data_IF_123248722175
#
_entry.id   IF_123248722175
#
_cell.length_a   1.000
_cell.length_b   1.000
_cell.length_c   1.000
_cell.angle_alpha   90.00
_cell.angle_beta   90.00
_cell.angle_gamma   90.00
#
_symmetry.space_group_name_H-M   'P 1'
#
loop_
_entity.id
_entity.type
_entity.pdbx_description
1 polymer ?
#
# COMPACT_ATOMS: atom_id res chain seq x y z
N UNK A 1 -9.26 48.87 -7.39
CA UNK A 1 -8.54 47.79 -7.62
C UNK A 1 -9.59 46.48 -7.33
N UNK A 2 -9.23 45.40 -8.38
CA UNK A 2 -10.27 44.12 -7.96
C UNK A 2 -9.44 43.68 -6.91
N UNK A 3 -9.55 43.06 -6.25
CA UNK A 3 -8.96 41.85 -5.33
C UNK A 3 -8.11 41.04 -6.12
N UNK A 4 -8.53 40.31 -6.97
CA UNK A 4 -8.06 39.35 -8.04
C UNK A 4 -6.73 40.01 -8.57
N UNK A 5 -6.19 41.06 -8.73
CA UNK A 5 -5.72 41.56 -9.28
C UNK A 5 -4.67 41.97 -8.48
N UNK A 6 -4.83 41.43 -7.07
CA UNK A 6 -3.82 41.99 -5.72
C UNK A 6 -2.80 40.73 -5.76
N UNK A 7 -3.67 39.62 -5.81
CA UNK A 7 -3.13 37.78 -5.69
C UNK A 7 -2.20 37.51 -6.76
N UNK A 8 -2.68 38.26 -8.01
CA UNK A 8 -2.03 37.61 -9.05
C UNK A 8 -0.19 38.52 -8.69
N UNK A 9 -0.50 39.49 -8.42
CA UNK A 9 1.04 40.27 -7.85
C UNK A 9 1.82 39.87 -7.14
N UNK A 10 1.25 39.41 -5.72
CA UNK A 10 2.02 38.16 -4.71
C UNK A 10 2.58 36.84 -5.39
N UNK A 11 1.98 36.23 -6.25
CA UNK A 11 2.00 34.89 -6.89
C UNK A 11 2.80 35.10 -7.92
N UNK A 12 3.31 35.76 -8.74
CA UNK A 12 3.88 35.92 -9.73
C UNK A 12 5.21 37.00 -10.19
N UNK A 13 6.00 37.27 -9.03
CA UNK A 13 7.04 37.72 -9.09
C UNK A 13 7.63 38.66 -8.22
N UNK A 14 8.78 37.95 -7.45
CA UNK A 14 10.48 38.39 -7.21
C UNK A 14 11.19 37.21 -7.19
N UNK A 15 11.69 37.22 -8.54
CA UNK A 15 13.07 36.85 -8.70
C UNK A 15 13.85 37.09 -7.24
N UNK A 16 14.43 36.43 -6.77
CA UNK A 16 15.39 36.24 -5.95
C UNK A 16 16.80 36.03 -6.71
N UNK A 17 17.17 37.96 -6.75
CA UNK A 17 18.49 37.79 -7.47
C UNK A 17 18.95 38.69 -7.17
N UNK A 18 18.52 39.31 -5.93
CA UNK A 18 18.78 40.56 -5.14
C UNK A 18 19.76 41.05 -3.48
N UNK A 19 20.17 39.13 -3.18
CA UNK A 19 20.88 38.96 -1.79
C UNK A 19 21.77 38.76 -2.06
N UNK A 20 23.19 38.59 -2.80
CA UNK A 20 24.26 37.60 -2.75
C UNK A 20 24.73 38.72 -3.92
N UNK A 21 25.05 40.12 -3.36
CA UNK A 21 25.99 40.43 -4.12
C UNK A 21 26.99 41.46 -2.97
N UNK A 22 28.15 40.66 -2.45
CA UNK A 22 29.43 41.34 -1.76
C UNK A 22 30.37 39.76 -1.70
N UNK A 23 31.40 39.99 -2.11
CA UNK A 23 32.57 39.26 -1.74
C UNK A 23 32.80 38.25 -3.32
N UNK A 24 33.52 39.45 -4.02
CA UNK A 24 34.02 38.81 -5.16
C UNK A 24 35.49 38.02 -4.54
N UNK A 25 35.78 37.05 -4.80
CA UNK A 25 37.42 36.70 -4.63
C UNK A 25 37.94 36.34 -6.23
N UNK A 26 39.24 36.82 -7.02
CA UNK A 26 39.69 36.36 -7.82
C UNK A 26 39.82 35.21 -8.44
N UNK A 27 39.86 34.83 -9.95
CA UNK A 27 40.55 33.86 -10.57
C UNK A 27 41.53 32.89 -9.91
N UNK A 28 40.94 31.37 -10.09
CA UNK A 28 41.95 30.31 -10.33
C UNK A 28 41.55 29.33 -11.52
N UNK A 29 42.12 29.49 -12.93
CA UNK A 29 41.69 28.47 -14.12
C UNK A 29 42.65 27.56 -13.27
N UNK A 30 41.75 26.37 -13.96
CA UNK A 30 41.89 24.86 -14.01
C UNK A 30 41.32 24.09 -14.75
N UNK A 31 41.67 23.92 -16.03
CA UNK A 31 41.05 22.97 -17.13
C UNK A 31 40.03 21.81 -16.85
N UNK A 32 40.32 20.71 -17.85
CA UNK A 32 39.35 19.61 -17.69
C UNK A 32 37.84 19.50 -18.83
N UNK A 33 37.25 19.94 -19.44
CA UNK A 33 36.39 19.22 -20.48
C UNK A 33 36.77 17.45 -20.59
N UNK A 34 35.54 16.95 -20.90
CA UNK A 34 35.32 15.85 -21.72
C UNK A 34 33.98 16.20 -22.68
N UNK A 35 34.09 16.36 -23.84
CA UNK A 35 33.13 16.01 -24.68
C UNK A 35 32.87 15.30 -25.14
N UNK A 36 31.74 15.10 -25.56
CA UNK A 36 30.69 13.31 -26.89
C UNK A 36 31.22 12.38 -25.73
N UNK A 37 30.04 11.53 -25.76
CA UNK A 37 29.22 11.09 -26.61
C UNK A 37 28.75 9.94 -27.59
N UNK A 38 28.40 8.82 -28.09
CA UNK A 38 28.60 7.79 -28.76
C UNK A 38 28.38 6.74 -27.79
N UNK A 39 28.05 5.06 -27.69
CA UNK A 39 27.28 4.59 -28.81
C UNK A 39 26.28 3.11 -28.04
N UNK A 40 25.25 2.93 -28.64
CA UNK A 40 24.52 1.45 -27.89
C UNK A 40 25.34 0.34 -28.38
N UNK A 41 25.02 -0.61 -27.32
CA UNK A 41 25.52 -2.10 -27.36
C UNK A 41 24.16 -2.45 -26.54
N UNK A 42 22.66 -2.89 -27.68
CA UNK A 42 21.99 -4.46 -27.55
C UNK A 42 22.87 -5.43 -26.57
N UNK A 43 22.48 -5.68 -25.27
CA UNK A 43 22.79 -7.28 -25.31
C UNK A 43 21.67 -7.96 -23.99
N UNK A 44 20.71 -8.51 -24.92
CA UNK A 44 20.02 -9.40 -24.35
C UNK A 44 20.49 -10.58 -24.51
N UNK A 45 20.61 -11.37 -23.12
CA UNK A 45 20.71 -12.71 -23.57
C UNK A 45 19.51 -13.44 -22.45
N UNK A 46 18.80 -13.57 -23.45
CA UNK A 46 17.58 -14.78 -23.14
C UNK A 46 18.38 -16.03 -22.63
N UNK A 47 18.06 -16.70 -21.23
CA UNK A 47 18.21 -17.50 -20.54
C UNK A 47 17.41 -17.65 -19.82
N UNK A 48 16.65 -19.01 -20.23
CA UNK A 48 15.51 -20.06 -20.02
C UNK A 48 16.17 -20.37 -18.63
N UNK A 49 15.90 -20.42 -17.58
CA UNK A 49 15.84 -21.69 -16.23
C UNK A 49 14.21 -21.86 -15.52
N UNK A 50 13.84 -22.92 -15.07
CA UNK A 50 13.06 -23.43 -15.53
C UNK A 50 12.37 -23.40 -14.10
N UNK A 51 10.91 -23.59 -13.62
CA UNK A 51 9.94 -23.92 -12.48
C UNK A 51 10.30 -23.21 -11.63
N UNK A 52 9.50 -22.21 -10.94
CA UNK A 52 8.98 -21.84 -9.17
C UNK A 52 7.76 -21.18 -9.93
N UNK A 53 6.59 -21.67 -8.81
CA UNK A 53 5.22 -21.14 -9.45
C UNK A 53 5.33 -19.39 -8.75
N UNK A 54 5.30 -18.77 -10.02
CA UNK A 54 4.82 -17.57 -9.62
C UNK A 54 3.15 -17.73 -8.96
N UNK A 55 3.15 -16.71 -8.12
CA UNK A 55 2.12 -16.03 -7.48
C UNK A 55 1.32 -16.02 -8.66
N UNK A 56 0.11 -15.96 -8.90
CA UNK A 56 -0.55 -15.42 -9.71
C UNK A 56 -1.15 -14.10 -9.54
N UNK A 57 -0.34 -13.24 -9.76
CA UNK A 57 -0.50 -11.66 -9.54
C UNK A 57 -2.23 -11.89 -10.65
N UNK A 58 -3.23 -11.56 -9.41
CA UNK A 58 -4.22 -11.46 -9.87
C UNK A 58 -4.35 -10.13 -10.67
N UNK A 59 -4.97 -10.15 -11.99
CA UNK A 59 -4.75 -9.31 -13.21
C UNK A 59 -5.76 -8.31 -13.11
N UNK A 60 -5.29 -7.09 -11.86
CA UNK A 60 -5.80 -6.24 -11.18
C UNK A 60 -5.05 -4.90 -12.38
N UNK A 61 -6.04 -4.53 -13.74
CA UNK A 61 -5.76 -3.31 -14.47
C UNK A 61 -4.00 -2.89 -14.40
N UNK A 62 -3.37 -2.67 -15.41
CA UNK A 62 -2.05 -1.70 -15.31
C UNK A 62 -2.98 -0.48 -14.97
N UNK A 63 -2.58 -0.04 -13.77
CA UNK A 63 -2.85 1.53 -13.21
C UNK A 63 -2.00 2.25 -14.42
N UNK A 64 -3.01 3.13 -15.09
CA UNK A 64 -2.78 3.92 -16.45
C UNK A 64 -0.91 4.09 -16.69
N UNK A 65 -0.42 3.69 -17.85
CA UNK A 65 0.87 3.66 -18.39
C UNK A 65 1.23 5.40 -18.51
N UNK A 66 1.39 6.34 -17.76
CA UNK A 66 2.38 7.10 -17.73
C UNK A 66 3.64 7.11 -17.81
N UNK A 67 4.48 6.83 -18.35
CA UNK A 67 5.29 6.16 -18.80
C UNK A 67 6.39 7.84 -18.82
N UNK A 68 5.94 8.39 -19.01
CA UNK A 68 6.46 9.46 -19.56
C UNK A 68 6.46 10.94 -19.06
N UNK A 69 5.88 11.79 -17.67
CA UNK A 69 5.92 12.88 -17.04
C UNK A 69 6.64 12.84 -15.82
N UNK A 70 7.23 11.11 -15.29
CA UNK A 70 7.47 11.24 -13.91
C UNK A 70 8.86 11.18 -13.62
N UNK A 71 9.75 12.40 -13.20
CA UNK A 71 11.21 12.48 -13.25
C UNK A 71 11.67 11.35 -12.37
N UNK A 72 12.83 11.57 -11.29
CA UNK A 72 13.60 10.76 -10.93
C UNK A 72 12.76 10.10 -9.75
N UNK A 73 12.20 11.10 -9.19
CA UNK A 73 11.32 11.22 -7.74
C UNK A 73 10.20 10.17 -7.86
N UNK A 74 9.38 10.33 -8.88
CA UNK A 74 8.48 9.14 -9.42
C UNK A 74 8.87 8.34 -9.65
N UNK A 75 9.99 8.21 -10.15
CA UNK A 75 10.34 6.73 -10.71
C UNK A 75 11.10 5.98 -9.67
N UNK A 76 11.85 6.61 -8.59
CA UNK A 76 12.25 6.32 -7.07
C UNK A 76 10.81 5.74 -6.44
N UNK A 77 9.52 6.91 -6.26
CA UNK A 77 8.57 6.27 -5.87
C UNK A 77 7.79 5.03 -6.37
N UNK A 78 7.64 4.97 -7.50
CA UNK A 78 7.49 3.56 -8.35
C UNK A 78 8.24 2.58 -8.01
N UNK A 79 9.50 2.51 -7.54
CA UNK A 79 9.97 1.45 -7.32
C UNK A 79 10.38 1.06 -5.89
N UNK A 80 10.14 1.90 -4.92
CA UNK A 80 9.66 2.09 -3.65
C UNK A 80 8.71 1.08 -3.54
N UNK A 81 7.54 1.29 -3.96
CA UNK A 81 6.33 0.57 -4.24
C UNK A 81 5.98 -0.93 -4.39
N UNK A 82 6.70 -0.41 -5.80
CA UNK A 82 7.34 -2.31 -6.23
C UNK A 82 7.85 -3.00 -4.99
N UNK A 83 9.08 -2.08 -4.57
CA UNK A 83 9.79 -2.96 -3.41
C UNK A 83 8.35 -3.60 -2.03
N UNK A 84 8.27 -2.55 -1.79
CA UNK A 84 7.36 -2.82 -0.67
C UNK A 84 5.35 -4.09 -1.18
N UNK A 85 4.94 -4.17 -1.81
CA UNK A 85 4.19 -4.62 -2.74
C UNK A 85 4.60 -6.21 -2.93
N UNK A 86 6.36 -6.10 -3.16
CA UNK A 86 6.61 -7.77 -2.99
C UNK A 86 6.97 -8.10 -1.80
N UNK A 87 7.16 -7.24 -0.99
CA UNK A 87 7.47 -7.76 0.63
C UNK A 87 6.28 -8.24 1.04
N UNK A 88 5.18 -7.53 1.04
CA UNK A 88 4.19 -7.45 1.91
C UNK A 88 3.10 -8.41 1.15
N UNK A 89 3.20 -8.39 -0.14
CA UNK A 89 2.40 -9.95 -1.12
C UNK A 89 2.81 -10.91 -1.34
N UNK A 90 4.15 -11.69 -0.49
CA UNK A 90 4.95 -12.64 -0.39
C UNK A 90 3.77 -13.24 0.69
N UNK A 91 4.10 -14.88 0.15
CA UNK A 91 3.52 -15.89 1.04
C UNK A 91 3.91 -15.86 2.65
N UNK A 92 5.38 -15.76 2.60
CA UNK A 92 6.14 -15.90 4.29
C UNK A 92 5.59 -14.12 4.95
N UNK A 93 4.92 -13.68 4.17
CA UNK A 93 4.75 -12.15 5.36
C UNK A 93 2.95 -12.41 5.89
N UNK A 94 2.20 -13.76 5.74
CA UNK A 94 1.28 -14.01 6.64
C UNK A 94 1.34 -14.37 8.15
N UNK A 95 2.69 -15.39 8.06
CA UNK A 95 2.85 -15.99 8.63
C UNK A 95 3.92 -14.91 9.93
N UNK A 96 4.16 -13.43 9.89
CA UNK A 96 5.00 -12.60 9.85
C UNK A 96 4.47 -11.45 9.81
N UNK A 97 3.37 -10.80 10.24
CA UNK A 97 2.69 -9.02 9.48
C UNK A 97 3.79 -8.34 9.89
N UNK A 98 4.24 -8.53 11.28
CA UNK A 98 4.77 -7.11 11.91
C UNK A 98 6.48 -7.33 11.23
N UNK A 99 6.97 -7.84 10.84
CA UNK A 99 8.45 -8.50 10.77
C UNK A 99 8.17 -7.69 9.17
N UNK A 100 7.08 -8.30 8.23
CA UNK A 100 7.00 -7.69 6.85
C UNK A 100 7.19 -6.38 6.88
N UNK A 101 6.30 -5.55 7.23
CA UNK A 101 6.20 -4.26 7.47
C UNK A 101 7.20 -3.69 8.15
N UNK A 102 8.00 -4.16 9.08
CA UNK A 102 9.07 -3.07 9.11
C UNK A 102 9.91 -3.51 8.41
N UNK A 103 10.17 -3.99 7.29
CA UNK A 103 11.04 -4.72 6.11
C UNK A 103 10.89 -3.52 4.82
N UNK A 104 9.97 -4.04 4.76
CA UNK A 104 9.17 -2.38 3.77
C UNK A 104 9.08 -1.38 4.06
N UNK A 105 8.77 -0.54 5.33
CA UNK A 105 8.67 0.54 5.31
C UNK A 105 9.73 1.25 6.21
N UNK A 106 10.94 0.13 7.32
CA UNK A 106 11.83 1.04 8.04
C UNK A 106 13.34 0.71 7.73
N UNK A 107 13.26 -0.19 6.53
CA UNK A 107 14.47 -0.55 5.81
C UNK A 107 14.77 -0.57 4.43
N UNK A 108 16.09 -0.39 3.84
CA UNK A 108 16.23 -0.17 2.73
C UNK A 108 16.72 -1.29 2.12
N UNK A 109 16.55 -2.91 2.48
CA UNK A 109 16.72 -3.74 1.82
C UNK A 109 15.85 -4.34 0.64
N UNK A 110 16.85 -4.95 -0.18
CA UNK A 110 15.70 -5.40 -1.84
C UNK A 110 15.02 -5.94 -1.08
N UNK A 111 14.33 -6.41 -2.20
CA UNK A 111 12.87 -7.05 -1.58
C UNK A 111 13.19 -8.98 -1.80
N UNK A 112 14.13 -9.21 -2.86
CA UNK A 112 14.79 -10.59 -2.77
C UNK A 112 15.33 -10.73 -1.32
N UNK A 113 16.23 -9.46 -0.50
CA UNK A 113 17.11 -10.07 0.91
C UNK A 113 16.22 -10.16 1.94
N UNK A 114 14.91 -9.02 2.25
CA UNK A 114 13.81 -9.07 2.79
C UNK A 114 12.83 -10.12 3.00
N UNK A 115 12.14 -10.75 1.56
CA UNK A 115 11.90 -12.33 1.87
C UNK A 115 12.72 -13.38 1.75
N UNK A 116 13.99 -12.99 1.88
CA UNK A 116 14.93 -14.14 2.31
C UNK A 116 15.36 -14.09 3.95
N UNK A 117 14.97 -12.91 4.55
CA UNK A 117 14.60 -12.54 5.79
C UNK A 117 13.53 -13.25 6.47
N UNK A 118 12.33 -13.24 5.79
CA UNK A 118 11.12 -13.56 6.02
C UNK A 118 11.37 -15.10 5.88
N UNK A 119 11.54 -16.05 5.33
CA UNK A 119 11.73 -17.22 4.93
C UNK A 119 12.46 -17.52 5.92
N UNK A 120 13.55 -17.31 6.63
CA UNK A 120 14.81 -17.42 7.63
C UNK A 120 14.15 -17.03 9.42
N UNK A 121 13.31 -16.38 9.15
CA UNK A 121 12.77 -15.94 10.54
C UNK A 121 11.71 -16.79 10.83
N UNK A 122 10.99 -17.60 9.71
CA UNK A 122 10.05 -18.89 9.95
C UNK A 122 8.59 -18.02 10.06
N UNK A 123 8.02 -18.80 10.26
CA UNK A 123 6.22 -18.18 10.35
C UNK A 123 6.25 -18.12 12.34
N UNK A 124 6.24 -16.71 12.24
CA UNK A 124 6.04 -16.52 13.86
C UNK A 124 4.67 -16.83 14.34
N UNK A 125 4.64 -17.72 15.32
CA UNK A 125 3.42 -18.92 15.49
C UNK A 125 2.79 -17.74 16.09
N UNK A 126 1.43 -17.39 15.84
CA UNK A 126 0.69 -16.52 16.60
C UNK A 126 -0.38 -17.23 17.14
N UNK A 127 0.40 -16.77 18.57
CA UNK A 127 -0.72 -17.52 19.54
C UNK A 127 -2.21 -17.03 19.29
N UNK A 128 -2.63 -16.18 18.92
CA UNK A 128 -3.78 -15.46 18.80
C UNK A 128 -5.12 -16.22 18.26
N UNK A 129 -5.84 -16.51 17.82
CA UNK A 129 -6.87 -17.23 17.15
C UNK A 129 -7.08 -16.38 15.88
N UNK A 130 -7.46 -16.87 14.54
CA UNK A 130 -7.33 -16.44 13.34
C UNK A 130 -8.93 -15.38 13.98
N UNK A 131 -9.10 -14.54 12.70
CA UNK A 131 -9.86 -13.45 12.45
C UNK A 131 -11.58 -14.23 12.16
N UNK A 132 -11.31 -15.52 10.72
CA UNK A 132 -12.21 -16.60 10.79
C UNK A 132 -12.46 -17.40 12.52
N UNK A 133 -11.52 -18.21 13.28
CA UNK A 133 -11.74 -18.58 14.45
C UNK A 133 -12.75 -17.25 15.41
N UNK A 134 -12.31 -16.12 15.04
CA UNK A 134 -12.99 -15.04 15.99
C UNK A 134 -14.81 -15.19 15.47
N UNK A 135 -14.73 -15.05 14.63
CA UNK A 135 -15.62 -14.70 13.12
C UNK A 135 -16.74 -15.94 13.43
N UNK A 136 -16.11 -16.73 13.48
CA UNK A 136 -16.84 -18.25 13.49
C UNK A 136 -18.20 -17.98 14.84
N UNK A 137 -19.50 -18.76 13.73
CA UNK A 137 -20.78 -18.35 14.98
C UNK A 137 -20.98 -16.38 15.17
N UNK A 138 -20.38 -15.74 14.93
CA UNK A 138 -20.71 -14.31 15.30
C UNK A 138 -22.15 -14.01 13.90
N UNK A 139 -23.18 -13.78 13.85
CA UNK A 139 -23.58 -12.98 12.86
C UNK A 139 -23.35 -11.51 13.43
N UNK A 140 -23.22 -10.73 12.55
CA UNK A 140 -23.43 -9.40 12.63
C UNK A 140 -24.45 -8.58 13.31
N UNK A 141 -24.46 -8.39 14.42
CA UNK A 141 -25.48 -7.35 14.91
C UNK A 141 -25.74 -6.00 13.87
N UNK A 142 -26.52 -6.75 12.85
CA UNK A 142 -27.15 -5.46 11.99
C UNK A 142 -28.53 -5.16 12.86
N UNK A 143 -28.26 -3.83 13.04
CA UNK A 143 -28.73 -3.10 14.39
C UNK A 143 -30.51 -3.08 13.82
N UNK A 144 -31.57 -3.67 15.21
CA UNK A 144 -32.85 -3.66 14.68
C UNK A 144 -33.45 -2.96 14.20
N UNK A 145 -33.30 -2.31 12.70
CA UNK A 145 -34.32 -1.75 11.93
C UNK A 145 -35.71 -2.35 12.82
N UNK A 146 -36.40 -1.53 13.68
CA UNK A 146 -37.28 -2.16 14.55
C UNK A 146 -38.50 -3.18 13.75
N UNK A 147 -38.59 -4.27 14.28
CA UNK A 147 -39.53 -4.65 15.10
C UNK A 147 -39.32 -6.18 15.15
N UNK A 148 -39.32 -7.10 16.42
CA UNK A 148 -39.91 -8.36 17.24
C UNK A 148 -38.58 -9.36 16.85
N UNK A 149 -37.07 -9.59 18.13
CA UNK A 149 -36.68 -10.19 17.87
C UNK A 149 -37.33 -11.93 18.11
N UNK A 150 -37.27 -12.57 16.58
CA UNK A 150 -37.93 -13.48 16.23
C UNK A 150 -37.23 -14.40 17.62
N UNK A 151 -37.76 -15.73 18.00
CA UNK A 151 -36.95 -16.54 18.84
C UNK A 151 -36.07 -17.40 18.09
N UNK A 152 -34.67 -17.48 18.93
CA UNK A 152 -33.86 -17.77 18.12
C UNK A 152 -33.75 -19.29 18.28
N UNK A 153 -34.69 -20.04 19.31
CA UNK A 153 -34.16 -21.34 19.84
C UNK A 153 -35.53 -22.31 19.69
N UNK A 154 -35.12 -23.64 19.90
CA UNK A 154 -36.32 -24.15 19.10
C UNK A 154 -37.75 -24.02 20.83
N UNK A 155 -36.87 -24.17 21.78
CA UNK A 155 -37.91 -23.91 22.91
C UNK A 155 -38.44 -22.44 23.08
N UNK A 156 -37.61 -21.43 22.54
CA UNK A 156 -37.87 -19.96 22.54
C UNK A 156 -39.72 -20.08 21.49
N UNK A 157 -39.35 -20.58 20.44
CA UNK A 157 -40.89 -20.45 19.56
C UNK A 157 -41.86 -21.83 20.34
N UNK A 158 -41.09 -22.48 20.60
CA UNK A 158 -42.72 -23.52 21.64
C UNK A 158 -43.23 -22.00 22.42
N UNK A 159 -42.90 -21.47 23.17
CA UNK A 159 -43.19 -20.85 24.30
C UNK A 159 -43.75 -19.53 23.28
N UNK A 160 -43.63 -19.19 22.47
CA UNK A 160 -44.12 -17.90 21.88
C UNK A 160 -45.48 -18.91 21.27
N UNK A 161 -45.32 -19.84 20.64
CA UNK A 161 -46.24 -20.31 20.59
C UNK A 161 -47.93 -20.25 21.00
N UNK A 162 -47.51 -21.36 22.07
CA UNK A 162 -47.91 -21.32 23.11
C UNK A 162 -48.70 -20.31 24.30
N UNK A 163 -47.96 -18.71 24.02
CA UNK A 163 -48.33 -17.49 23.75
C UNK A 163 -49.61 -16.70 23.41
N UNK A 164 -49.31 -17.24 22.28
CA UNK A 164 -49.82 -16.98 21.22
C UNK A 164 -51.29 -17.12 21.24
N UNK A 165 -51.42 -18.55 21.09
CA UNK A 165 -52.57 -19.50 21.54
C UNK A 165 -53.48 -19.04 22.34
N UNK A 166 -52.84 -18.99 23.74
CA UNK A 166 -53.30 -18.45 24.95
C UNK A 166 -53.90 -16.96 25.16
N UNK A 167 -53.31 -16.55 24.48
CA UNK A 167 -54.23 -14.74 23.85
C UNK A 167 -55.44 -14.97 23.17
N UNK A 168 -55.10 -15.88 21.87
CA UNK A 168 -56.27 -16.09 20.99
C UNK A 168 -57.72 -16.85 21.55
N UNK A 169 -57.53 -17.52 23.15
CA UNK A 169 -58.62 -18.17 23.70
C UNK A 169 -59.37 -16.94 24.19
N UNK A 170 -58.56 -15.70 25.16
CA UNK A 170 -59.12 -14.59 25.97
C UNK A 170 -59.66 -13.47 25.16
N UNK A 171 -59.74 -13.40 24.09
CA UNK A 171 -60.52 -12.48 23.38
C UNK A 171 -61.80 -13.03 22.52
#
# INVERSE_FOLDING_TARGET
MSLARAIRAAVGGRSMKYRLEDEKPEELEDDERPEDAEDDENADPAADDEDEPKPEADEDEPVADDEKEGGEYARGRRAERKRMSSILGCSHADGNPTLAAHLAFKTGMSAKSAISALRASGSAASTQPSLASRMNGRVPALGNGGVTTQPKTADAKLVAFAKSRAAARKA
#
